data_IF_699933073740
#
_entry.id   IF_699933073740
#
_cell.length_a   1.000
_cell.length_b   1.000
_cell.length_c   1.000
_cell.angle_alpha   90.00
_cell.angle_beta   90.00
_cell.angle_gamma   90.00
#
_symmetry.space_group_name_H-M   'P 1'
#
loop_
_entity.id
_entity.type
_entity.pdbx_description
1 polymer ?
#
# COMPACT_ATOMS: atom_id res chain seq x y z
N UNK A 1 14.07 1.36 -28.86
CA UNK A 1 14.53 2.93 -29.00
C UNK A 1 14.04 3.23 -27.38
N UNK A 2 15.35 3.68 -27.16
CA UNK A 2 15.42 4.46 -25.22
C UNK A 2 14.57 5.64 -25.63
N UNK A 3 13.44 5.87 -24.84
CA UNK A 3 12.88 7.10 -24.71
C UNK A 3 13.65 8.04 -24.79
N UNK A 4 13.81 8.97 -25.39
CA UNK A 4 14.46 9.85 -24.93
C UNK A 4 14.84 11.06 -23.39
N UNK A 5 15.65 11.53 -23.39
CA UNK A 5 15.63 12.03 -22.11
C UNK A 5 15.11 13.20 -21.39
N UNK A 6 13.59 13.56 -21.36
CA UNK A 6 13.14 13.96 -21.78
C UNK A 6 12.83 15.27 -20.29
N UNK A 7 13.39 14.59 -19.79
CA UNK A 7 13.27 15.22 -17.82
C UNK A 7 11.62 15.02 -17.29
N UNK A 8 11.01 14.60 -18.34
CA UNK A 8 9.82 14.45 -17.99
C UNK A 8 9.44 12.50 -17.22
N UNK A 9 8.89 12.76 -15.81
CA UNK A 9 8.39 11.41 -14.98
C UNK A 9 6.96 11.01 -16.30
N UNK A 10 6.97 9.76 -16.77
CA UNK A 10 6.22 8.86 -17.57
C UNK A 10 4.78 8.32 -16.22
N UNK A 11 3.78 8.95 -16.75
CA UNK A 11 2.56 8.51 -15.96
C UNK A 11 2.17 7.12 -16.51
N UNK A 12 1.58 5.71 -16.71
CA UNK A 12 1.76 4.48 -16.80
C UNK A 12 0.14 4.20 -16.35
N UNK A 13 -0.26 3.51 -17.29
CA UNK A 13 -1.47 3.15 -16.33
C UNK A 13 -1.64 1.57 -16.80
N UNK A 14 -2.56 0.93 -15.87
CA UNK A 14 -2.16 -1.15 -16.20
C UNK A 14 -4.02 -0.76 -15.44
N UNK A 15 -4.27 -2.28 -15.84
CA UNK A 15 -5.54 -2.78 -15.60
C UNK A 15 -5.22 -4.65 -15.51
N UNK A 16 -5.66 -4.93 -14.81
CA UNK A 16 -5.16 -6.30 -14.69
C UNK A 16 -6.87 -6.96 -13.87
N UNK A 17 -7.02 -8.26 -14.62
CA UNK A 17 -8.40 -8.89 -13.92
C UNK A 17 -7.94 -9.88 -11.90
N UNK A 18 -6.86 -9.65 -12.19
CA UNK A 18 -6.19 -10.47 -10.79
C UNK A 18 -5.31 -9.59 -10.01
N UNK A 19 -4.66 -10.00 -8.82
CA UNK A 19 -3.07 -9.61 -8.70
C UNK A 19 -2.27 -10.02 -9.46
N UNK A 20 -2.65 -11.44 -9.58
CA UNK A 20 -1.29 -11.55 -10.28
C UNK A 20 -0.84 -11.05 -11.86
N UNK A 21 -2.15 -11.26 -12.65
CA UNK A 21 -2.66 -10.35 -14.07
C UNK A 21 -2.06 -8.84 -13.91
N UNK A 22 -2.45 -8.14 -13.39
CA UNK A 22 -1.96 -7.19 -12.82
C UNK A 22 -0.62 -6.49 -12.56
N UNK A 23 -0.25 -7.35 -11.79
CA UNK A 23 1.12 -7.53 -11.56
C UNK A 23 2.21 -7.62 -12.76
N UNK A 24 1.87 -8.32 -13.42
CA UNK A 24 2.83 -9.32 -14.59
C UNK A 24 3.02 -7.68 -15.48
N UNK A 25 1.46 -7.08 -15.82
CA UNK A 25 1.64 -6.12 -16.72
C UNK A 25 2.09 -4.54 -15.85
N UNK A 26 2.33 -4.56 -14.73
CA UNK A 26 2.75 -3.64 -13.68
C UNK A 26 4.38 -3.47 -14.53
N UNK A 27 4.88 -4.76 -14.52
CA UNK A 27 6.36 -5.30 -14.17
C UNK A 27 6.40 -5.06 -15.96
N UNK A 28 6.14 -5.77 -16.82
CA UNK A 28 6.35 -5.48 -18.35
C UNK A 28 6.52 -3.71 -18.89
N UNK A 29 5.16 -2.93 -18.18
CA UNK A 29 4.97 -1.45 -18.66
C UNK A 29 6.19 -0.51 -18.03
N UNK A 30 6.10 -0.99 -16.64
CA UNK A 30 7.23 0.08 -15.74
C UNK A 30 8.86 -0.88 -16.99
N UNK A 31 8.71 -1.71 -17.08
CA UNK A 31 10.12 -2.45 -18.34
C UNK A 31 10.44 -1.17 -19.57
N UNK A 32 9.04 -1.30 -19.89
CA UNK A 32 8.96 -1.02 -21.24
C UNK A 32 8.95 0.83 -21.43
N UNK A 33 8.35 1.39 -20.50
CA UNK A 33 8.09 2.70 -20.38
C UNK A 33 8.56 3.89 -19.03
N UNK A 34 9.68 2.76 -18.17
CA UNK A 34 9.92 3.55 -17.20
C UNK A 34 11.13 4.27 -17.48
N UNK A 35 11.31 5.41 -17.38
CA UNK A 35 12.85 6.00 -16.94
C UNK A 35 14.14 5.53 -16.45
N UNK A 36 14.95 5.18 -17.00
CA UNK A 36 16.59 4.93 -16.01
C UNK A 36 16.83 5.98 -15.40
N UNK A 37 17.00 5.86 -14.04
CA UNK A 37 17.34 6.57 -13.17
C UNK A 37 18.30 6.03 -12.05
N UNK A 38 19.15 6.84 -11.43
CA UNK A 38 20.09 6.31 -10.31
C UNK A 38 19.53 6.71 -9.15
N UNK A 39 19.77 5.65 -8.24
CA UNK A 39 19.12 6.19 -7.03
C UNK A 39 20.19 6.10 -5.52
N UNK A 40 20.15 6.79 -4.43
CA UNK A 40 20.86 6.69 -2.86
C UNK A 40 21.10 5.43 -2.99
N UNK A 41 20.41 4.18 -3.67
CA UNK A 41 20.76 3.22 -3.20
C UNK A 41 21.73 2.53 -4.01
N UNK A 42 22.12 2.69 -4.92
CA UNK A 42 23.07 2.35 -5.99
C UNK A 42 24.10 2.00 -5.64
N UNK A 43 24.91 1.17 -5.82
CA UNK A 43 26.26 0.92 -5.02
C UNK A 43 27.04 1.16 -6.18
N UNK A 44 28.43 1.72 -5.24
CA UNK A 44 29.83 2.85 -5.65
C UNK A 44 30.85 1.55 -5.87
N UNK A 45 31.76 1.55 -6.60
CA UNK A 45 33.44 0.84 -6.51
C UNK A 45 33.77 2.34 -5.44
N UNK A 46 35.43 1.29 -5.17
CA UNK A 46 36.24 2.82 -4.35
C UNK A 46 36.36 3.80 -4.72
N UNK A 47 36.00 4.08 -6.14
CA UNK A 47 36.73 4.78 -6.88
C UNK A 47 35.24 6.15 -7.88
N UNK A 48 34.00 5.28 -6.72
CA UNK A 48 33.10 6.45 -6.78
C UNK A 48 32.12 5.87 -8.42
N UNK A 49 32.60 4.92 -9.15
CA UNK A 49 31.71 4.27 -10.15
C UNK A 49 30.35 3.36 -9.93
N UNK A 50 29.32 3.79 -10.77
CA UNK A 50 27.93 2.86 -10.12
C UNK A 50 28.51 1.14 -10.60
N UNK A 51 28.13 0.36 -9.43
CA UNK A 51 28.13 -0.74 -9.65
C UNK A 51 27.34 -1.43 -10.56
N UNK A 52 25.59 -0.84 -9.83
CA UNK A 52 24.48 -1.21 -10.18
C UNK A 52 24.01 -0.90 -11.24
N UNK A 53 22.75 -0.98 -12.27
CA UNK A 53 22.66 -0.58 -13.38
C UNK A 53 20.96 0.21 -12.68
N UNK A 54 20.90 1.20 -13.49
CA UNK A 54 19.76 2.74 -13.04
C UNK A 54 18.92 1.46 -13.15
N UNK A 55 17.68 2.01 -11.97
CA UNK A 55 16.41 1.11 -12.12
C UNK A 55 15.62 1.93 -13.40
N UNK A 56 14.36 1.05 -13.31
CA UNK A 56 13.37 2.00 -13.70
C UNK A 56 12.47 2.27 -12.83
N UNK A 57 11.70 3.80 -13.57
CA UNK A 57 10.59 4.75 -12.53
C UNK A 57 9.75 5.25 -13.57
N UNK A 58 8.66 5.21 -13.20
CA UNK A 58 7.48 5.40 -13.44
C UNK A 58 5.97 6.26 -12.39
N UNK A 59 5.67 7.05 -12.91
CA UNK A 59 4.38 7.16 -11.49
C UNK A 59 3.44 6.14 -12.53
N UNK A 60 2.43 5.17 -11.76
CA UNK A 60 1.74 4.30 -12.02
C UNK A 60 0.40 4.22 -11.15
N UNK A 61 -0.60 3.80 -11.93
CA UNK A 61 -2.31 3.85 -11.51
C UNK A 61 -2.55 2.04 -12.09
N UNK A 62 -2.91 1.22 -11.38
CA UNK A 62 -2.67 0.05 -11.15
C UNK A 62 -4.35 -0.35 -10.58
N UNK A 63 -5.05 -1.03 -11.64
CA UNK A 63 -6.80 -1.07 -11.36
C UNK A 63 -6.35 -2.45 -11.37
N UNK A 64 -6.84 -3.68 -10.14
CA UNK A 64 -7.05 -4.86 -9.89
C UNK A 64 -8.32 -4.96 -9.98
N UNK A 65 -9.53 -5.25 -11.17
CA UNK A 65 -10.86 -5.72 -11.13
C UNK A 65 -11.01 -6.43 -10.26
N UNK A 66 -11.09 -7.59 -9.85
CA UNK A 66 -10.76 -8.91 -8.93
C UNK A 66 -9.85 -9.61 -7.85
N UNK A 67 -9.92 -8.48 -6.98
CA UNK A 67 -8.72 -8.87 -6.22
C UNK A 67 -9.15 -10.28 -5.75
N UNK A 68 -9.79 -10.85 -5.23
CA UNK A 68 -10.20 -12.09 -5.09
C UNK A 68 -10.29 -13.70 -6.02
N UNK A 69 -10.28 -13.05 -7.65
CA UNK A 69 -10.68 -13.97 -8.65
C UNK A 69 -9.02 -15.22 -8.55
N UNK A 70 -9.46 -16.29 -9.42
CA UNK A 70 -8.53 -17.10 -9.34
C UNK A 70 -7.39 -17.37 -10.93
N UNK A 71 -6.37 -17.15 -10.86
CA UNK A 71 -5.26 -17.64 -9.89
C UNK A 71 -5.13 -16.56 -8.70
N UNK A 72 -5.05 -15.97 -7.59
CA UNK A 72 -5.01 -15.35 -6.36
C UNK A 72 -3.53 -15.13 -6.86
N UNK A 73 -2.10 -16.30 -6.21
CA UNK A 73 -1.10 -15.74 -6.26
C UNK A 73 0.11 -16.14 -7.51
N UNK A 74 0.38 -15.01 -7.63
CA UNK A 74 1.34 -15.68 -9.38
C UNK A 74 2.77 -16.30 -8.89
N UNK A 75 2.93 -17.23 -9.53
CA UNK A 75 3.62 -18.56 -9.18
C UNK A 75 5.08 -17.49 -9.63
N UNK A 76 5.30 -16.65 -10.09
CA UNK A 76 7.32 -16.49 -9.78
C UNK A 76 6.87 -14.87 -8.92
N UNK A 77 6.05 -14.73 -7.87
CA UNK A 77 5.98 -13.81 -6.87
C UNK A 77 7.43 -14.26 -5.94
N UNK A 78 8.21 -13.26 -5.70
CA UNK A 78 9.41 -13.64 -5.06
C UNK A 78 9.64 -13.89 -3.70
N UNK A 79 8.63 -14.54 -3.14
CA UNK A 79 7.91 -15.05 -1.53
C UNK A 79 7.37 -16.21 -1.48
N UNK A 80 7.34 -17.28 -0.58
CA UNK A 80 6.71 -18.41 -0.15
C UNK A 80 5.22 -17.77 0.19
N UNK A 81 4.14 -18.90 0.08
CA UNK A 81 2.88 -18.68 0.90
C UNK A 81 2.54 -18.20 1.84
N UNK A 82 3.90 -19.07 2.87
CA UNK A 82 3.43 -18.67 4.80
C UNK A 82 4.19 -17.30 4.64
N UNK A 83 5.57 -16.86 4.44
CA UNK A 83 5.81 -15.37 4.23
C UNK A 83 5.13 -14.77 4.14
N UNK A 84 3.88 -15.04 2.76
CA UNK A 84 2.83 -13.85 2.38
C UNK A 84 1.56 -13.71 3.63
N UNK A 85 1.30 -15.03 4.25
CA UNK A 85 0.14 -15.50 4.66
C UNK A 85 0.74 -14.72 6.21
N UNK A 86 2.47 -14.75 6.66
CA UNK A 86 2.34 -13.98 7.46
C UNK A 86 2.40 -12.60 7.48
N UNK A 87 2.92 -12.10 6.58
CA UNK A 87 2.92 -10.40 6.02
C UNK A 87 1.44 -10.29 6.21
N UNK A 88 0.34 -10.72 5.75
CA UNK A 88 -1.15 -11.16 5.56
C UNK A 88 -1.68 -10.03 6.90
N UNK A 89 -1.16 -11.74 8.07
CA UNK A 89 -1.74 -11.32 9.52
C UNK A 89 -0.71 -10.39 10.02
N UNK A 90 0.20 -9.57 9.97
CA UNK A 90 0.97 -8.22 10.05
C UNK A 90 -0.18 -7.15 10.08
N UNK A 91 -0.17 -6.99 8.44
CA UNK A 91 -1.14 -5.86 8.12
C UNK A 91 -2.75 -5.65 8.67
N UNK A 92 -2.99 -7.22 8.40
CA UNK A 92 -4.40 -7.36 9.06
C UNK A 92 -4.84 -7.66 10.40
N UNK A 93 -4.02 -8.32 11.14
CA UNK A 93 -4.21 -8.53 12.55
C UNK A 93 -2.78 -8.07 13.51
N UNK A 94 -1.88 -7.18 13.42
CA UNK A 94 -0.80 -6.62 14.15
C UNK A 94 0.07 -7.52 14.83
N UNK A 95 -0.11 -8.57 14.47
CA UNK A 95 0.85 -9.81 14.95
C UNK A 95 2.52 -9.32 15.19
N UNK A 96 3.05 -8.50 14.32
CA UNK A 96 4.35 -7.82 14.77
C UNK A 96 3.92 -6.36 15.54
N UNK A 97 3.08 -5.70 15.99
CA UNK A 97 3.00 -4.71 16.51
C UNK A 97 3.98 -4.23 18.11
N UNK A 98 3.95 -5.45 18.69
CA UNK A 98 5.07 -5.87 19.75
C UNK A 98 6.72 -5.31 19.04
N UNK A 99 6.65 -5.44 17.74
CA UNK A 99 8.32 -5.38 17.43
C UNK A 99 8.23 -4.31 17.23
N UNK A 100 7.61 -3.28 17.33
CA UNK A 100 7.94 -1.53 17.31
C UNK A 100 8.36 -1.39 18.52
N UNK A 101 9.51 -0.26 18.65
CA UNK A 101 10.51 0.03 20.03
C UNK A 101 11.39 0.61 19.44
N UNK A 102 11.05 1.92 19.55
CA UNK A 102 12.04 3.13 20.10
C UNK A 102 13.17 3.35 20.05
N UNK A 103 13.31 2.01 20.98
CA UNK A 103 14.71 2.53 22.00
C UNK A 103 15.74 1.22 21.51
N UNK A 104 15.17 0.25 20.72
CA UNK A 104 16.04 -0.39 20.07
C UNK A 104 16.23 -0.18 18.54
N UNK A 105 17.58 -0.27 17.95
CA UNK A 105 18.03 0.32 17.15
C UNK A 105 17.94 -1.02 16.15
N UNK A 106 17.49 -2.11 16.37
CA UNK A 106 17.57 -3.55 15.91
C UNK A 106 15.97 -3.82 15.65
N UNK A 107 15.18 -2.99 16.10
CA UNK A 107 13.32 -3.02 16.29
C UNK A 107 12.98 -1.79 15.00
N UNK A 108 11.40 -2.23 14.74
CA UNK A 108 10.77 -1.89 13.79
C UNK A 108 10.77 -0.26 14.57
N UNK A 109 9.82 1.12 13.72
CA UNK A 109 9.74 2.23 13.92
C UNK A 109 8.12 2.36 13.73
N UNK A 110 7.82 1.50 12.96
CA UNK A 110 6.23 1.41 12.77
C UNK A 110 5.79 0.07 12.43
N UNK A 111 4.73 -0.39 12.10
CA UNK A 111 3.78 -1.39 11.33
C UNK A 111 2.88 -0.69 10.17
N UNK A 112 2.43 -1.11 9.13
CA UNK A 112 1.26 -0.68 9.14
C UNK A 112 -0.25 -0.61 9.60
N UNK A 113 -0.21 -1.67 10.37
CA UNK A 113 -1.28 -2.21 11.26
C UNK A 113 -1.59 -0.93 12.42
N UNK A 114 -0.21 -0.55 12.77
CA UNK A 114 -0.69 0.31 13.96
C UNK A 114 -0.88 1.56 13.53
N UNK A 115 -0.54 1.82 12.37
CA UNK A 115 -0.52 2.87 11.37
C UNK A 115 -2.10 3.44 11.28
N UNK A 116 -2.54 2.44 11.03
CA UNK A 116 -4.23 2.57 10.58
C UNK A 116 -4.84 2.04 11.79
N UNK A 117 -4.95 0.96 12.95
CA UNK A 117 -5.85 0.74 14.00
C UNK A 117 -5.57 1.84 15.27
N UNK A 118 -4.14 2.09 15.44
CA UNK A 118 -3.46 3.06 16.76
C UNK A 118 -3.11 4.09 16.01
N UNK A 119 -3.20 5.23 15.27
CA UNK A 119 -2.43 6.28 14.67
C UNK A 119 -2.13 6.90 15.52
N UNK A 120 -1.09 7.57 16.32
CA UNK A 120 -0.77 8.50 17.07
C UNK A 120 0.79 9.15 17.22
N UNK A 121 -0.18 10.38 15.81
CA UNK A 121 1.23 11.07 16.01
C UNK A 121 1.77 11.90 16.77
N UNK A 122 3.31 11.57 16.73
CA UNK A 122 4.58 12.06 17.05
C UNK A 122 5.27 13.23 17.21
N UNK A 123 6.06 13.67 17.54
CA UNK A 123 7.32 15.06 17.01
C UNK A 123 8.65 14.13 16.92
N UNK A 124 8.72 12.62 17.04
CA UNK A 124 9.45 11.33 16.96
C UNK A 124 9.33 10.43 17.22
N UNK A 125 9.72 9.86 16.16
CA UNK A 125 9.63 8.29 16.33
C UNK A 125 10.40 7.67 17.29
N UNK A 126 11.67 8.09 16.86
CA UNK A 126 12.40 7.28 17.74
C UNK A 126 12.95 7.68 19.60
N UNK A 127 12.28 8.69 19.65
CA UNK A 127 12.31 8.88 21.00
C UNK A 127 10.99 8.59 21.70
N UNK A 128 11.43 7.41 22.65
CA UNK A 128 9.92 7.17 23.58
C UNK A 128 9.06 8.00 24.44
N UNK A 129 9.83 8.97 24.75
CA UNK A 129 9.58 10.30 25.56
C UNK A 129 8.73 11.29 24.92
N UNK A 130 9.21 11.24 23.51
CA UNK A 130 8.10 12.20 23.13
C UNK A 130 6.74 12.62 22.85
N UNK A 131 6.04 13.57 23.08
CA UNK A 131 4.79 13.67 23.22
C UNK A 131 3.80 13.36 21.96
N UNK A 132 3.09 12.30 22.13
CA UNK A 132 2.00 11.75 21.50
C UNK A 132 1.13 12.25 21.70
N UNK A 133 -0.09 12.27 20.48
CA UNK A 133 -1.25 12.88 20.71
C UNK A 133 -2.47 11.26 20.59
N UNK A 134 -3.22 11.58 21.45
CA UNK A 134 -4.12 10.40 21.40
C UNK A 134 -4.44 8.98 20.22
N UNK A 135 -3.98 7.96 20.46
CA UNK A 135 -4.19 7.08 19.47
C UNK A 135 -5.62 7.34 19.01
N UNK A 136 -5.90 7.32 17.29
CA UNK A 136 -7.02 6.71 16.76
C UNK A 136 -7.22 5.48 15.78
N UNK A 137 -8.11 4.59 15.87
CA UNK A 137 -8.51 3.78 15.25
C UNK A 137 -9.37 4.57 13.58
N UNK A 138 -8.24 4.30 12.98
CA UNK A 138 -8.31 5.10 11.37
C UNK A 138 -9.76 4.46 10.79
N UNK A 139 -9.35 2.78 11.02
CA UNK A 139 -10.31 1.35 10.44
C UNK A 139 -12.18 1.65 11.07
N UNK A 140 -11.88 1.92 12.59
CA UNK A 140 -13.20 1.55 12.79
C UNK A 140 -13.52 3.24 12.45
N UNK A 141 -13.16 4.40 12.38
CA UNK A 141 -13.74 5.66 11.87
C UNK A 141 -14.24 5.18 10.37
N UNK A 142 -13.58 4.58 9.23
CA UNK A 142 -13.64 3.85 8.29
C UNK A 142 -14.91 3.09 7.92
N UNK A 143 -15.39 2.74 9.24
CA UNK A 143 -16.93 1.58 8.82
C UNK A 143 -17.64 2.49 9.52
N UNK A 144 -17.27 3.09 10.52
CA UNK A 144 -18.56 3.87 11.00
C UNK A 144 -19.05 5.07 10.20
N UNK A 145 -17.88 5.55 9.48
CA UNK A 145 -18.44 6.62 8.46
C UNK A 145 -18.96 5.85 6.83
N UNK A 146 -19.04 4.83 6.77
CA UNK A 146 -19.15 4.19 5.61
C UNK A 146 -20.82 3.85 5.78
N UNK A 147 -21.04 2.91 7.21
CA UNK A 147 -22.67 3.00 7.77
C UNK A 147 -23.44 4.08 7.73
N UNK A 148 -22.54 5.12 8.39
CA UNK A 148 -23.35 6.02 8.74
C UNK A 148 -23.99 6.90 7.03
N UNK A 149 -22.97 6.98 6.35
CA UNK A 149 -23.25 7.80 4.90
C UNK A 149 -22.12 6.73 4.31
N UNK A 150 -22.94 5.66 3.24
CA UNK A 150 -22.00 5.29 2.21
C UNK A 150 -21.66 5.91 1.07
N UNK A 151 -21.95 6.76 0.50
CA UNK A 151 -22.10 8.21 -0.39
C UNK A 151 -21.09 9.00 -0.07
N UNK A 152 -20.59 8.47 0.60
CA UNK A 152 -19.34 9.70 1.37
C UNK A 152 -18.40 9.82 0.98
N UNK A 153 -17.33 11.52 0.73
CA UNK A 153 -16.02 11.21 -0.06
C UNK A 153 -14.93 11.41 1.12
N UNK A 154 -15.40 11.10 2.41
CA UNK A 154 -14.57 11.07 3.53
C UNK A 154 -13.91 10.29 4.12
N UNK A 155 -14.23 8.77 3.42
CA UNK A 155 -14.09 7.55 4.27
C UNK A 155 -12.56 7.45 3.58
N UNK A 156 -11.66 7.74 4.99
CA UNK A 156 -9.87 7.49 4.13
C UNK A 156 -9.43 7.15 5.40
N UNK A 157 -8.00 6.33 5.62
CA UNK A 157 -7.08 6.75 6.29
C UNK A 157 -5.69 6.87 5.96
N UNK A 158 -4.62 7.27 6.89
CA UNK A 158 -3.97 7.96 6.43
C UNK A 158 -2.45 7.11 7.51
N UNK A 159 -1.17 7.05 6.75
CA UNK A 159 -0.19 6.76 7.75
C UNK A 159 1.30 7.25 7.61
N UNK A 160 1.34 8.42 6.85
CA UNK A 160 2.04 9.77 7.08
C UNK A 160 1.93 10.65 8.14
N UNK A 161 3.05 10.60 9.02
CA UNK A 161 2.70 11.67 10.42
C UNK A 161 3.92 13.15 9.60
N UNK A 162 3.69 14.05 8.99
CA UNK A 162 4.85 14.94 8.83
C UNK A 162 5.46 15.38 9.87
N UNK A 163 5.51 15.36 11.40
CA UNK A 163 6.57 15.86 12.22
C UNK A 163 7.11 14.80 12.89
N UNK A 164 7.24 13.43 12.33
CA UNK A 164 7.73 12.79 12.28
C UNK A 164 9.02 11.59 11.31
N UNK A 165 7.98 11.18 10.36
CA UNK A 165 7.99 10.85 9.31
C UNK A 165 9.45 11.12 8.34
N UNK A 166 9.89 12.21 7.77
CA UNK A 166 10.63 12.84 6.63
C UNK A 166 12.45 12.67 7.97
N UNK A 167 12.56 11.92 9.10
CA UNK A 167 13.42 12.18 9.75
C UNK A 167 13.94 10.63 9.58
N UNK A 168 12.68 9.89 9.03
CA UNK A 168 13.30 8.44 9.71
C UNK A 168 13.84 7.68 8.43
N UNK A 169 14.76 7.08 8.55
CA UNK A 169 15.49 6.41 7.16
C UNK A 169 14.01 5.24 6.36
N UNK A 170 13.72 4.99 6.88
CA UNK A 170 12.23 3.64 6.16
C UNK A 170 11.23 4.12 6.72
N UNK A 171 10.16 5.53 5.97
CA UNK A 171 9.36 5.91 6.24
C UNK A 171 8.55 5.15 5.43
N UNK A 172 6.70 5.02 6.44
CA UNK A 172 5.77 4.66 5.60
C UNK A 172 5.43 5.05 4.20
N UNK A 173 5.65 3.89 3.00
CA UNK A 173 5.77 4.40 1.21
C UNK A 173 3.89 4.24 1.26
N UNK A 174 2.64 3.43 1.98
CA UNK A 174 1.70 3.84 2.23
C UNK A 174 1.00 4.97 2.26
N UNK A 175 0.49 6.06 1.79
CA UNK A 175 0.19 7.44 2.38
C UNK A 175 -1.10 7.79 2.70
N UNK A 176 -2.01 6.43 1.47
CA UNK A 176 -3.30 7.09 2.42
C UNK A 176 -4.28 5.62 1.39
N UNK A 177 -5.53 5.47 2.33
CA UNK A 177 -6.13 4.31 1.81
C UNK A 177 -7.72 5.28 1.94
N UNK A 178 -8.27 5.13 0.98
CA UNK A 178 -9.26 5.71 0.37
C UNK A 178 -10.61 4.43 -0.37
N UNK A 179 -11.70 4.76 0.55
CA UNK A 179 -12.92 3.84 0.70
C UNK A 179 -14.02 4.24 -0.22
N UNK A 180 -14.60 3.45 -1.07
CA UNK A 180 -15.80 3.91 -2.08
C UNK A 180 -16.88 3.17 -2.07
N UNK A 181 -17.74 3.11 -1.38
CA UNK A 181 -19.19 2.59 -1.92
C UNK A 181 -20.38 2.86 -2.86
N UNK A 182 -20.16 1.81 -3.73
CA UNK A 182 -21.30 1.94 -4.91
C UNK A 182 -22.14 1.07 -5.20
N UNK A 183 -23.34 1.12 -5.35
CA UNK A 183 -24.75 0.27 -5.69
C UNK A 183 -24.19 -0.58 -7.09
N UNK A 184 -24.20 -2.20 -7.28
CA UNK A 184 -23.82 -2.63 -8.56
C UNK A 184 -25.63 -2.96 -9.38
N UNK A 185 -25.91 -3.71 -9.66
CA UNK A 185 -26.72 -3.69 -10.85
C UNK A 185 -28.63 -3.82 -10.01
N UNK A 186 -28.06 -4.56 -8.81
CA UNK A 186 -29.16 -5.12 -7.57
C UNK A 186 -29.14 -4.51 -6.64
N UNK A 187 -28.18 -3.39 -6.67
CA UNK A 187 -28.77 -2.48 -5.08
C UNK A 187 -27.92 -2.52 -4.31
N UNK A 188 -27.16 -3.77 -4.43
CA UNK A 188 -26.15 -4.19 -3.33
C UNK A 188 -24.49 -3.76 -3.26
N UNK A 189 -24.11 -2.97 -2.36
CA UNK A 189 -23.08 -2.07 -2.11
C UNK A 189 -22.20 -3.08 -2.82
N UNK A 190 -20.84 -2.37 -3.36
CA UNK A 190 -19.60 -2.67 -3.69
C UNK A 190 -18.47 -1.96 -3.08
N UNK A 191 -17.41 -2.47 -1.80
CA UNK A 191 -16.61 -1.25 -1.51
C UNK A 191 -15.60 -1.66 -2.65
N UNK A 192 -15.00 -0.47 -2.80
CA UNK A 192 -13.89 -0.15 -3.73
C UNK A 192 -12.77 0.15 -2.75
N UNK A 193 -11.72 0.17 -2.89
CA UNK A 193 -10.66 0.58 -2.26
C UNK A 193 -9.54 1.23 -3.09
N UNK A 194 -9.20 2.30 -3.20
CA UNK A 194 -7.78 3.09 -3.54
C UNK A 194 -6.88 3.57 -2.71
N UNK A 195 -5.34 3.04 -2.66
CA UNK A 195 -3.95 3.15 -1.99
C UNK A 195 -3.22 4.19 -2.94
N UNK A 196 -2.59 5.04 -1.86
CA UNK A 196 -1.61 5.92 -2.47
C UNK A 196 -0.18 5.63 -1.79
N UNK A 197 0.42 5.99 -2.98
CA UNK A 197 1.93 5.32 -2.79
C UNK A 197 3.13 6.33 -3.17
N UNK A 198 4.08 6.44 -1.90
CA UNK A 198 4.83 7.74 -2.67
C UNK A 198 5.96 7.04 -3.29
N UNK A 199 6.24 5.14 -3.07
CA UNK A 199 7.47 4.85 -3.31
C UNK A 199 6.91 3.35 -3.21
N UNK A 200 7.38 2.39 -4.59
CA UNK A 200 6.93 1.48 -4.54
C UNK A 200 7.82 0.53 -5.28
N UNK A 201 8.53 -0.65 -4.44
CA UNK A 201 9.30 -1.82 -5.11
C UNK A 201 8.13 -3.11 -5.90
N UNK A 202 8.29 -2.73 -7.22
CA UNK A 202 7.30 -3.21 -8.44
C UNK A 202 7.30 -5.06 -7.91
N UNK A 203 8.52 -5.48 -8.39
CA UNK A 203 8.60 -7.04 -7.81
C UNK A 203 8.55 -7.76 -6.90
N UNK A 204 8.96 -7.18 -5.68
CA UNK A 204 8.91 -8.06 -4.10
C UNK A 204 7.81 -7.08 -3.35
N UNK A 205 7.35 -5.88 -2.93
CA UNK A 205 6.77 -5.21 -1.74
C UNK A 205 5.39 -5.54 -2.64
N UNK A 206 5.20 -4.96 -3.77
CA UNK A 206 4.05 -4.89 -4.43
C UNK A 206 2.86 -5.78 -4.46
N UNK A 207 3.13 -6.59 -4.43
CA UNK A 207 2.20 -7.97 -4.26
C UNK A 207 1.86 -8.46 -3.07
N UNK A 208 2.70 -8.35 -2.05
CA UNK A 208 2.58 -8.36 -0.68
C UNK A 208 1.40 -7.57 -0.50
N UNK A 209 1.97 -6.49 -0.53
CA UNK A 209 1.12 -5.35 0.16
C UNK A 209 -0.49 -5.36 -0.57
N UNK A 210 -0.91 -5.67 -1.71
CA UNK A 210 -1.61 -5.58 -2.40
C UNK A 210 -3.06 -7.23 -1.89
N UNK A 211 -2.08 -8.18 -2.00
CA UNK A 211 -2.33 -9.20 -1.09
C UNK A 211 -3.26 -8.88 0.18
N UNK A 212 -2.41 -8.31 1.05
CA UNK A 212 -2.89 -8.13 2.58
C UNK A 212 -3.75 -6.75 2.46
N UNK A 213 -3.40 -5.92 1.71
CA UNK A 213 -4.68 -4.74 1.97
C UNK A 213 -5.94 -4.92 1.33
N UNK A 214 -5.95 -6.02 0.35
CA UNK A 214 -7.34 -6.19 -0.56
C UNK A 214 -7.69 -7.20 0.40
N UNK A 215 -7.45 -8.07 1.21
CA UNK A 215 -7.47 -8.98 2.89
C UNK A 215 -8.28 -7.84 4.04
N UNK A 216 -7.65 -6.86 4.54
CA UNK A 216 -7.89 -5.63 4.94
C UNK A 216 -9.50 -5.24 4.32
N UNK A 217 -9.25 -5.02 3.26
CA UNK A 217 -10.43 -4.19 2.36
C UNK A 217 -11.99 -5.22 2.38
N UNK A 218 -11.30 -6.66 2.56
CA UNK A 218 -12.42 -7.82 2.74
C UNK A 218 -13.24 -7.92 4.16
N UNK A 219 -12.15 -7.39 5.44
CA UNK A 219 -12.30 -7.59 6.42
C UNK A 219 -13.60 -6.11 6.57
N UNK A 220 -13.06 -5.42 6.22
CA UNK A 220 -13.69 -3.79 6.00
C UNK A 220 -15.08 -3.89 5.18
N UNK A 221 -15.67 -4.55 4.12
CA UNK A 221 -16.81 -4.85 3.68
C UNK A 221 -17.38 -5.85 4.81
N UNK A 222 -16.90 -6.99 5.43
CA UNK A 222 -17.87 -7.67 6.13
C UNK A 222 -18.54 -6.75 7.20
N UNK A 223 -17.53 -6.26 8.03
CA UNK A 223 -17.87 -5.27 9.49
C UNK A 223 -18.55 -4.05 8.62
N UNK A 224 -18.92 -3.42 7.66
CA UNK A 224 -19.81 -2.60 7.46
C UNK A 224 -21.27 -3.50 6.52
N UNK A 225 -21.01 -4.48 6.17
CA UNK A 225 -22.44 -5.39 5.62
C UNK A 225 -22.90 -5.92 6.91
N UNK A 226 -22.09 -6.29 8.21
CA UNK A 226 -22.90 -7.01 9.34
C UNK A 226 -23.38 -5.35 10.00
N UNK A 227 -22.85 -4.28 10.41
CA UNK A 227 -23.62 -3.51 11.13
C UNK A 227 -24.58 -2.44 10.21
N UNK A 228 -24.46 -2.57 8.67
CA UNK A 228 -25.66 -2.34 7.64
C UNK A 228 -27.02 -3.21 7.87
N UNK A 229 -27.03 -4.70 7.66
CA UNK A 229 -28.11 -5.61 7.98
C UNK A 229 -27.97 -6.34 6.53
N UNK A 230 -27.24 -5.61 5.49
CA UNK A 230 -27.29 -5.97 4.19
C UNK A 230 -25.85 -6.87 3.93
N UNK A 231 -25.59 -7.26 2.66
CA UNK A 231 -24.52 -7.72 1.70
C UNK A 231 -23.73 -6.79 1.04
N UNK A 232 -22.40 -6.28 1.69
CA UNK A 232 -21.30 -5.26 0.89
C UNK A 232 -20.27 -6.30 0.45
N UNK A 233 -20.48 -6.21 -1.05
CA UNK A 233 -18.96 -7.02 -1.77
C UNK A 233 -17.97 -6.61 -1.69
N UNK A 234 -16.72 -6.98 -2.25
CA UNK A 234 -15.24 -6.40 -2.36
C UNK A 234 -15.74 -6.21 -3.62
N UNK A 235 -14.82 -4.69 -3.87
CA UNK A 235 -14.64 -4.33 -5.28
C UNK A 235 -13.21 -4.06 -5.31
N UNK A 236 -13.20 -3.43 -6.69
CA UNK A 236 -11.92 -3.09 -7.53
C UNK A 236 -11.06 -2.10 -5.93
N UNK A 237 -9.61 -2.51 -6.53
CA UNK A 237 -8.28 -2.55 -5.65
C UNK A 237 -7.39 -1.35 -6.76
N UNK A 238 -7.04 -0.22 -6.32
CA UNK A 238 -5.97 0.55 -7.32
C UNK A 238 -5.55 1.01 -6.88
N UNK A 239 -4.17 0.70 -7.04
CA UNK A 239 -2.86 1.27 -6.63
C UNK A 239 -2.23 2.54 -7.10
N UNK A 240 -2.35 3.66 -6.42
CA UNK A 240 -1.54 4.77 -7.25
C UNK A 240 -0.27 5.19 -6.42
N UNK A 241 0.75 5.18 -7.23
CA UNK A 241 1.99 5.26 -6.76
C UNK A 241 3.04 6.93 -7.98
N UNK A 242 3.78 7.00 -7.25
CA UNK A 242 4.29 8.62 -7.70
C UNK A 242 5.47 7.91 -8.41
N UNK A 243 6.43 6.71 -6.97
CA UNK A 243 7.55 6.31 -7.81
C UNK A 243 6.91 4.62 -7.74
N UNK A 244 6.85 3.91 -8.81
CA UNK A 244 7.01 2.30 -9.38
C UNK A 244 8.35 2.35 -9.75
N UNK A 245 9.18 1.54 -8.86
CA UNK A 245 10.13 0.98 -9.43
C UNK A 245 10.65 -0.39 -9.33
#
# INVERSE_FOLDING_TARGET
>A
MQPARTGRQPLVYVQGDTLPHAWEQAIIALWDKGVEIRTEFDRTDGSGNYIDPPSRDCSMVIQVADPFAEPRIHKNFPGGPAELEVYRQEVVDGIHDHWVDPADPDKWTYTYHERLFAYSPTTNLDDPAAPRLPAVDQIEYVINKAVAASHSRRIQATTWMPTADPQTDDPPCLQRMWFRLLPDANGELVLNLNTHWRSRDAYKAWFMNAFALTDLQRAIATQIAERLGQPVHVGAYTDICDSFH
#
